data_IF_409315097304
#
_entry.id   IF_409315097304
#
_cell.length_a   1.000
_cell.length_b   1.000
_cell.length_c   1.000
_cell.angle_alpha   90.00
_cell.angle_beta   90.00
_cell.angle_gamma   90.00
#
_symmetry.space_group_name_H-M   'P 1'
#
loop_
_entity.id
_entity.type
_entity.pdbx_description
1 polymer ?
#
# COMPACT_ATOMS: atom_id res chain seq x y z
N UNK A 1 21.56 13.65 -19.81
CA UNK A 1 20.09 14.32 -19.32
C UNK A 1 19.53 13.63 -18.62
N UNK A 2 19.68 13.86 -17.34
CA UNK A 2 18.26 12.99 -16.26
C UNK A 2 17.13 13.25 -16.70
N UNK A 3 16.92 12.29 -16.62
CA UNK A 3 14.97 11.88 -17.04
C UNK A 3 14.50 12.46 -15.56
N UNK A 4 14.14 13.39 -15.22
CA UNK A 4 12.94 13.78 -14.32
C UNK A 4 12.12 12.57 -14.12
N UNK A 5 12.00 11.71 -13.25
CA UNK A 5 11.00 11.17 -12.73
C UNK A 5 9.90 12.08 -12.97
N UNK A 6 8.47 11.51 -14.00
CA UNK A 6 7.41 12.54 -13.75
C UNK A 6 6.70 12.25 -12.73
N UNK A 7 6.02 13.37 -12.25
CA UNK A 7 5.51 13.86 -10.66
C UNK A 7 4.72 13.38 -10.91
N UNK A 8 4.56 12.25 -9.49
CA UNK A 8 3.45 11.65 -9.26
C UNK A 8 1.89 12.21 -9.05
N UNK A 9 1.08 11.09 -9.07
CA UNK A 9 -0.68 11.78 -9.09
C UNK A 9 -0.53 12.71 -7.95
N UNK A 10 -0.11 12.41 -6.82
CA UNK A 10 0.04 13.46 -5.59
C UNK A 10 0.23 14.45 -5.47
N UNK A 11 1.90 14.74 -6.21
CA UNK A 11 2.53 16.04 -6.24
C UNK A 11 1.77 16.87 -7.30
N UNK A 12 1.10 16.15 -8.08
CA UNK A 12 0.30 17.62 -9.49
C UNK A 12 -0.79 17.36 -8.72
N UNK A 13 -1.85 17.29 -7.93
CA UNK A 13 -2.84 17.36 -7.20
C UNK A 13 -2.48 18.54 -5.88
N UNK A 14 -1.18 18.50 -5.46
CA UNK A 14 -0.59 19.44 -4.53
C UNK A 14 -0.72 20.68 -5.54
N UNK A 15 -0.39 21.00 -6.64
CA UNK A 15 0.22 21.71 -7.44
C UNK A 15 -0.91 22.54 -7.72
N UNK A 16 -2.15 21.76 -8.23
CA UNK A 16 -3.50 22.23 -8.50
C UNK A 16 -4.23 23.04 -7.17
N UNK A 17 -4.21 22.18 -6.13
CA UNK A 17 -4.55 22.62 -4.47
C UNK A 17 -3.57 24.37 -3.67
N UNK A 18 -2.32 23.89 -4.42
CA UNK A 18 -1.23 25.33 -4.11
C UNK A 18 -1.91 26.77 -4.84
N UNK A 19 -2.56 26.91 -5.58
CA UNK A 19 -3.39 27.88 -6.41
C UNK A 19 -4.28 28.62 -5.87
N UNK A 20 -5.53 27.89 -5.54
CA UNK A 20 -6.36 28.60 -4.48
C UNK A 20 -6.00 28.60 -2.62
N UNK A 21 -4.86 28.15 -2.59
CA UNK A 21 -4.30 28.88 -1.20
C UNK A 21 -3.98 30.53 -1.63
N UNK A 22 -2.64 30.40 -2.59
CA UNK A 22 -1.52 31.74 -3.15
C UNK A 22 -3.32 32.62 -3.02
N UNK A 23 -4.27 32.75 -4.16
CA UNK A 23 -5.14 33.52 -4.02
C UNK A 23 -5.86 33.84 -2.74
N UNK A 24 -6.22 33.13 -1.87
CA UNK A 24 -6.69 33.10 -0.64
C UNK A 24 -6.50 33.32 0.57
N UNK A 25 -4.90 33.05 0.63
CA UNK A 25 -4.07 33.53 1.36
C UNK A 25 -3.42 35.09 1.26
N UNK A 26 -3.74 35.92 2.87
CA UNK A 26 -3.49 37.28 2.52
C UNK A 26 -2.44 36.97 4.14
N UNK A 27 -1.04 37.94 3.69
CA UNK A 27 -0.48 38.29 4.98
C UNK A 27 -1.26 38.58 6.58
N UNK A 28 -0.90 38.67 7.81
CA UNK A 28 -1.75 38.73 8.27
C UNK A 28 -1.38 40.11 8.82
N UNK A 29 -0.68 41.13 8.69
CA UNK A 29 -0.30 42.02 8.48
C UNK A 29 -1.20 43.17 8.73
N UNK A 30 -2.24 42.65 7.83
CA UNK A 30 -3.09 43.56 6.87
C UNK A 30 -4.82 43.33 7.66
N UNK A 31 -4.90 42.12 8.94
CA UNK A 31 -6.10 42.05 9.56
C UNK A 31 -5.84 43.28 10.78
N UNK A 32 -6.27 44.55 10.24
CA UNK A 32 -6.59 45.72 10.97
C UNK A 32 -8.43 45.31 11.12
N UNK A 33 -8.74 45.40 11.81
CA UNK A 33 -10.26 45.28 12.40
C UNK A 33 -11.14 45.94 11.42
N UNK A 34 -10.38 46.72 10.12
CA UNK A 34 -11.39 48.25 9.87
C UNK A 34 -11.24 47.34 7.88
N UNK A 35 -10.69 45.99 7.73
CA UNK A 35 -11.08 45.63 6.15
C UNK A 35 -11.75 44.49 6.08
N UNK A 36 -13.34 44.82 5.63
CA UNK A 36 -14.22 44.12 6.13
C UNK A 36 -14.41 42.57 5.07
N UNK A 37 -13.22 41.79 4.67
CA UNK A 37 -13.34 40.17 4.48
C UNK A 37 -13.06 40.02 6.48
N UNK A 38 -13.88 39.19 6.65
CA UNK A 38 -13.91 37.84 7.46
C UNK A 38 -13.16 36.88 7.08
N UNK A 39 -12.30 36.29 8.15
CA UNK A 39 -11.68 34.76 8.51
C UNK A 39 -12.38 33.94 7.78
N UNK A 40 -13.83 33.80 8.25
CA UNK A 40 -14.53 32.90 7.91
C UNK A 40 -15.04 33.28 6.57
N UNK A 41 -15.12 34.23 5.79
CA UNK A 41 -15.80 33.88 4.30
C UNK A 41 -14.26 33.85 3.42
N UNK A 42 -12.86 33.61 3.73
CA UNK A 42 -11.91 33.71 3.38
C UNK A 42 -12.03 32.00 3.44
N UNK A 43 -12.13 31.37 4.19
CA UNK A 43 -11.68 29.88 4.64
C UNK A 43 -13.39 29.04 4.06
N UNK A 44 -14.47 29.95 3.88
CA UNK A 44 -15.39 29.17 3.23
C UNK A 44 -15.07 28.91 1.35
N UNK A 45 -14.67 30.28 1.38
CA UNK A 45 -13.76 30.69 -0.44
C UNK A 45 -12.90 29.63 -0.77
N UNK A 46 -11.96 29.25 0.17
CA UNK A 46 -10.76 28.55 0.13
C UNK A 46 -11.61 26.98 -0.18
N UNK A 47 -12.44 26.29 0.85
CA UNK A 47 -13.08 25.08 0.64
C UNK A 47 -13.93 25.12 -0.50
N UNK A 48 -14.42 26.02 -1.21
CA UNK A 48 -15.50 26.08 -2.05
C UNK A 48 -14.22 25.44 -3.37
N UNK A 49 -13.44 26.31 -3.54
CA UNK A 49 -12.64 25.78 -4.65
C UNK A 49 -11.82 24.76 -4.79
N UNK A 50 -11.48 24.31 -3.37
CA UNK A 50 -10.63 22.66 -3.01
C UNK A 50 -11.67 22.23 -3.64
N UNK A 51 -13.14 21.74 -2.95
CA UNK A 51 -14.11 21.03 -3.24
C UNK A 51 -14.07 21.20 -4.72
N UNK A 52 -14.46 21.80 -5.59
CA UNK A 52 -14.47 22.27 -6.68
C UNK A 52 -13.29 21.25 -8.00
N UNK A 53 -11.83 22.04 -7.45
CA UNK A 53 -10.80 21.02 -8.35
C UNK A 53 -11.03 19.74 -7.86
N UNK A 54 -11.18 19.08 -6.09
CA UNK A 54 -11.70 17.60 -6.05
C UNK A 54 -12.72 16.60 -6.94
N UNK A 55 -13.67 17.65 -7.01
CA UNK A 55 -15.14 17.15 -8.03
C UNK A 55 -14.23 16.88 -9.86
N UNK A 56 -13.49 18.13 -9.91
CA UNK A 56 -13.17 17.81 -11.44
C UNK A 56 -12.33 16.78 -11.39
N UNK A 57 -11.56 16.26 -10.63
CA UNK A 57 -10.35 15.39 -11.13
C UNK A 57 -11.74 13.80 -10.61
N UNK A 58 -12.36 14.23 -9.66
CA UNK A 58 -13.13 12.70 -9.74
C UNK A 58 -13.85 12.82 -10.91
N UNK A 59 -14.10 13.54 -11.85
CA UNK A 59 -14.99 13.30 -13.09
C UNK A 59 -13.25 12.83 -13.87
N UNK A 60 -12.91 13.41 -13.63
CA UNK A 60 -11.47 12.67 -14.49
C UNK A 60 -11.42 10.92 -14.41
N UNK A 61 -11.31 10.48 -13.31
CA UNK A 61 -11.14 8.96 -12.70
C UNK A 61 -12.26 8.37 -13.20
N UNK A 62 -13.55 9.02 -12.97
CA UNK A 62 -14.85 8.44 -13.73
C UNK A 62 -14.89 8.06 -15.19
N UNK A 63 -14.11 9.59 -16.10
CA UNK A 63 -13.77 8.88 -17.33
C UNK A 63 -13.12 7.63 -17.36
N UNK A 64 -11.87 7.59 -16.71
CA UNK A 64 -10.64 6.91 -16.34
C UNK A 64 -11.39 5.38 -16.15
N UNK A 65 -12.10 5.09 -15.63
CA UNK A 65 -12.83 4.02 -15.16
C UNK A 65 -13.61 3.27 -16.30
N UNK A 66 -14.55 4.15 -16.87
CA UNK A 66 -15.31 4.07 -18.39
C UNK A 66 -14.22 3.64 -19.51
N UNK A 67 -13.71 4.04 -19.56
CA UNK A 67 -12.22 3.56 -20.59
C UNK A 67 -11.91 2.93 -20.71
N UNK A 68 -11.29 1.92 -19.33
CA UNK A 68 -10.59 0.85 -18.79
C UNK A 68 -10.66 -0.21 -19.51
N UNK A 69 -12.13 -0.10 -19.40
CA UNK A 69 -12.98 -1.09 -20.50
C UNK A 69 -12.78 -1.64 -21.58
N UNK A 70 -12.26 -0.50 -22.22
CA UNK A 70 -12.12 -0.54 -23.52
C UNK A 70 -10.24 -1.23 -23.93
N UNK A 71 -10.74 -1.60 -25.40
CA UNK A 71 -9.34 -2.42 -26.18
C UNK A 71 -8.01 -1.78 -25.96
N UNK A 72 -8.38 0.38 -26.18
CA UNK A 72 -7.42 0.76 -26.24
C UNK A 72 -7.75 1.93 -25.41
N UNK A 73 -7.66 1.88 -24.56
CA UNK A 73 -7.85 2.94 -22.94
C UNK A 73 -7.35 3.88 -23.50
N UNK A 74 -8.18 5.51 -23.49
CA UNK A 74 -7.22 6.83 -23.78
C UNK A 74 -8.18 7.78 -23.07
N UNK A 75 -7.97 7.39 -22.02
CA UNK A 75 -8.27 8.77 -20.95
C UNK A 75 -8.05 9.62 -21.03
N UNK A 76 -8.46 11.08 -20.76
CA UNK A 76 -7.75 12.39 -20.26
C UNK A 76 -6.71 12.48 -19.40
N UNK A 77 -7.13 11.69 -18.29
CA UNK A 77 -6.14 11.36 -17.26
C UNK A 77 -4.66 10.70 -17.29
N UNK A 78 -4.87 9.48 -17.85
CA UNK A 78 -3.85 8.78 -18.67
C UNK A 78 -3.07 9.72 -19.86
N UNK A 79 -3.68 10.66 -20.21
CA UNK A 79 -2.77 11.54 -21.20
C UNK A 79 -2.03 12.27 -20.42
N UNK A 80 -2.12 13.29 -19.39
CA UNK A 80 -1.78 13.69 -18.53
C UNK A 80 -1.01 13.19 -17.30
N UNK A 81 -1.37 11.73 -17.09
CA UNK A 81 -0.32 11.26 -15.65
C UNK A 81 -0.15 9.86 -17.10
N UNK A 82 0.71 9.11 -17.64
CA UNK A 82 0.85 7.99 -18.55
C UNK A 82 1.40 7.14 -17.21
N UNK A 83 2.00 7.08 -15.97
CA UNK A 83 2.01 6.45 -14.88
C UNK A 83 1.05 6.03 -14.18
N UNK A 84 0.03 6.49 -14.19
CA UNK A 84 -1.62 6.29 -13.55
C UNK A 84 -2.46 5.04 -14.10
N UNK A 85 -2.17 3.98 -13.54
CA UNK A 85 -2.79 2.58 -13.14
C UNK A 85 -4.12 2.49 -13.28
N UNK A 86 -5.02 1.38 -13.11
CA UNK A 86 -6.27 1.19 -12.76
C UNK A 86 -7.04 1.76 -11.49
N UNK A 87 -7.95 2.14 -11.64
CA UNK A 87 -9.01 2.64 -10.31
C UNK A 87 -9.98 1.11 -10.30
N UNK A 88 -10.53 0.87 -9.16
CA UNK A 88 -11.12 -0.28 -9.31
C UNK A 88 -12.34 0.28 -8.36
N UNK A 89 -12.50 1.10 -8.23
CA UNK A 89 -13.88 1.95 -7.31
C UNK A 89 -13.89 3.49 -7.92
N UNK A 90 -14.88 3.94 -8.24
CA UNK A 90 -15.16 5.46 -8.00
C UNK A 90 -14.51 5.89 -6.48
N UNK A 91 -13.85 7.23 -6.86
CA UNK A 91 -13.52 8.01 -5.88
C UNK A 91 -14.17 9.28 -5.54
N UNK A 92 -15.39 9.16 -3.90
CA UNK A 92 -15.58 10.65 -3.83
C UNK A 92 -14.76 11.30 -2.94
N UNK A 93 -13.88 12.24 -3.85
CA UNK A 93 -12.59 12.89 -3.72
C UNK A 93 -13.57 14.51 -3.13
N UNK A 94 -14.36 14.95 -3.47
CA UNK A 94 -15.21 15.99 -3.04
C UNK A 94 -15.41 15.96 -1.63
N UNK A 95 -16.45 14.89 -1.67
CA UNK A 95 -16.88 14.69 -0.08
C UNK A 95 -16.26 14.10 1.11
N UNK A 96 -14.83 13.38 0.40
CA UNK A 96 -13.51 12.97 1.32
C UNK A 96 -12.97 14.39 1.64
N UNK A 97 -12.63 15.38 0.57
CA UNK A 97 -11.93 16.38 1.09
C UNK A 97 -12.89 16.84 2.17
N UNK A 98 -14.42 17.63 2.23
CA UNK A 98 -14.84 17.84 2.83
C UNK A 98 -14.89 17.51 4.36
N UNK A 99 -14.82 15.69 3.82
CA UNK A 99 -15.02 15.37 5.83
C UNK A 99 -13.15 15.80 6.34
N UNK A 100 -12.33 15.75 5.43
CA UNK A 100 -10.67 16.02 6.12
C UNK A 100 -10.81 17.30 6.31
N UNK A 101 -11.55 18.15 5.40
CA UNK A 101 -11.38 19.74 6.11
C UNK A 101 -11.71 20.22 7.31
N UNK A 102 -13.03 19.40 7.48
CA UNK A 102 -13.76 18.95 8.88
C UNK A 102 -12.71 18.43 10.02
N UNK A 103 -12.09 18.03 9.75
CA UNK A 103 -11.43 17.78 10.91
C UNK A 103 -9.62 18.14 11.20
N UNK A 104 -9.59 18.70 10.12
CA UNK A 104 -8.04 19.33 9.77
C UNK A 104 -7.74 20.59 9.43
N UNK A 105 -9.07 21.26 9.27
CA UNK A 105 -9.38 22.74 9.21
C UNK A 105 -8.32 22.98 7.55
N UNK A 106 -8.40 22.04 6.44
CA UNK A 106 -7.49 22.70 5.76
C UNK A 106 -7.22 24.13 5.19
N UNK A 107 -8.79 24.28 4.89
CA UNK A 107 -9.23 26.12 4.17
C UNK A 107 -9.39 26.66 5.48
N UNK A 108 -8.86 26.55 6.34
CA UNK A 108 -8.75 27.66 7.47
C UNK A 108 -7.13 28.38 7.61
N UNK A 109 -6.38 27.24 7.20
CA UNK A 109 -4.95 27.49 7.02
C UNK A 109 -4.94 28.96 6.11
N UNK A 110 -3.71 29.64 6.76
CA UNK A 110 -2.98 31.19 6.23
C UNK A 110 -1.95 31.16 5.86
N UNK A 111 -0.59 30.57 6.43
CA UNK A 111 0.51 30.11 5.76
C UNK A 111 0.87 28.92 5.78
N UNK A 112 0.36 27.98 5.39
CA UNK A 112 0.46 26.73 5.52
C UNK A 112 -0.81 26.13 4.74
N UNK A 113 -0.23 26.03 2.72
CA UNK A 113 -0.91 25.22 1.67
C UNK A 113 -1.16 23.89 2.49
N UNK A 114 -1.99 23.57 1.91
CA UNK A 114 -2.22 21.92 2.10
C UNK A 114 -1.00 20.79 1.38
N UNK A 115 -0.39 20.07 2.25
CA UNK A 115 0.60 19.46 2.42
C UNK A 115 0.08 17.90 1.42
N UNK A 116 1.35 17.45 0.96
CA UNK A 116 1.14 16.52 0.28
C UNK A 116 0.40 15.13 1.40
N UNK A 117 0.36 15.42 2.52
CA UNK A 117 -0.07 14.38 3.40
C UNK A 117 -1.39 14.58 3.79
N UNK A 118 -1.77 15.79 3.92
CA UNK A 118 -3.67 16.34 3.40
C UNK A 118 -4.28 15.60 2.30
N UNK A 119 -3.61 15.43 0.77
CA UNK A 119 -3.97 14.75 0.01
C UNK A 119 -3.72 13.20 -0.07
N UNK A 120 -2.67 12.51 0.68
CA UNK A 120 -2.50 11.87 0.77
C UNK A 120 -3.80 11.16 1.59
N UNK A 121 -4.12 11.64 2.87
CA UNK A 121 -4.98 11.12 3.85
C UNK A 121 -6.45 11.51 2.97
N UNK A 122 -6.86 12.65 2.60
CA UNK A 122 -7.91 12.84 1.60
C UNK A 122 -8.11 11.47 0.44
N UNK A 123 -6.83 11.22 -0.31
CA UNK A 123 -7.26 9.81 -0.75
C UNK A 123 -7.68 8.64 -0.34
N UNK A 124 -7.13 8.54 1.18
CA UNK A 124 -7.53 7.30 1.68
C UNK A 124 -9.05 7.18 2.70
N UNK A 125 -9.38 8.36 2.44
CA UNK A 125 -10.62 8.58 2.51
C UNK A 125 -11.38 8.74 1.89
N UNK A 126 -11.59 9.10 0.78
CA UNK A 126 -12.10 8.81 -0.65
C UNK A 126 -12.36 6.81 -0.99
N UNK A 127 -11.15 6.56 -0.71
CA UNK A 127 -11.34 5.10 -0.96
C UNK A 127 -12.03 4.25 -0.22
N UNK A 128 -12.19 4.72 1.64
CA UNK A 128 -12.64 4.48 2.35
C UNK A 128 -14.40 4.26 2.03
N UNK A 129 -14.69 5.96 1.94
CA UNK A 129 -15.66 6.54 1.41
C UNK A 129 -16.66 4.83 0.15
N UNK A 130 -15.78 5.40 -0.62
CA UNK A 130 -16.02 4.06 -1.68
C UNK A 130 -16.18 3.12 -1.39
N UNK A 131 -15.40 2.26 -0.66
CA UNK A 131 -16.43 0.92 -0.16
C UNK A 131 -17.16 0.50 0.81
N UNK A 132 -17.42 1.50 1.70
CA UNK A 132 -18.16 1.56 3.09
C UNK A 132 -19.87 2.39 2.17
N UNK A 133 -19.92 3.13 1.83
CA UNK A 133 -20.48 4.43 1.52
C UNK A 133 -20.59 4.69 0.01
N UNK A 134 -21.04 3.75 -0.93
CA UNK A 134 -20.74 4.27 -2.17
C UNK A 134 -21.59 4.72 -2.54
N UNK A 135 -21.43 6.24 -3.42
CA UNK A 135 -22.51 7.22 -4.12
C UNK A 135 -23.03 6.32 -5.47
N UNK A 136 -23.90 6.58 -5.55
CA UNK A 136 -24.33 6.49 -7.06
C UNK A 136 -23.91 7.24 -7.88
N UNK A 137 -22.87 6.75 -9.15
CA UNK A 137 -22.46 7.81 -10.13
C UNK A 137 -23.27 7.31 -11.54
N UNK A 138 -24.17 7.99 -11.40
CA UNK A 138 -24.79 8.18 -13.17
C UNK A 138 -24.15 8.13 -14.13
N UNK A 139 -22.97 8.49 -13.90
CA UNK A 139 -22.04 8.71 -15.63
C UNK A 139 -21.05 7.18 -15.79
N UNK A 140 -21.09 6.44 -14.36
CA UNK A 140 -20.23 5.43 -15.16
C UNK A 140 -20.94 4.21 -15.81
N UNK A 141 -20.43 3.65 -16.85
CA UNK A 141 -20.75 2.63 -17.52
C UNK A 141 -21.40 1.00 -17.20
N UNK A 142 -21.07 0.98 -16.37
CA UNK A 142 -20.96 -0.39 -15.43
C UNK A 142 -21.46 -0.05 -13.81
N UNK A 143 -22.11 -0.75 -13.58
CA UNK A 143 -22.59 -1.13 -12.10
C UNK A 143 -21.29 -1.43 -11.13
N UNK A 144 -20.81 -1.08 -10.73
CA UNK A 144 -20.03 -1.31 -9.40
C UNK A 144 -20.72 -1.69 -8.12
N UNK A 145 -20.11 -2.76 -7.61
CA UNK A 145 -21.27 -3.52 -5.83
C UNK A 145 -19.97 -3.13 -5.21
N UNK A 146 -19.33 -2.12 -4.44
CA UNK A 146 -18.06 -1.55 -4.00
C UNK A 146 -18.95 -2.16 -2.46
N UNK A 147 -17.83 -3.15 -1.96
CA UNK A 147 -17.62 -3.24 -0.41
C UNK A 147 -16.78 -4.18 -0.03
N UNK A 148 -16.80 -3.86 1.11
CA UNK A 148 -15.23 -3.83 2.06
C UNK A 148 -15.23 -5.72 2.23
N UNK A 149 -15.01 -6.17 1.91
CA UNK A 149 -15.02 -7.94 1.93
C UNK A 149 -13.45 -8.09 2.41
N UNK A 150 -12.37 -7.72 2.14
CA UNK A 150 -10.92 -8.15 2.28
C UNK A 150 -10.10 -7.07 2.54
N UNK A 151 -9.20 -7.02 3.86
CA UNK A 151 -8.27 -5.90 4.76
C UNK A 151 -6.95 -7.01 4.17
N UNK A 152 -6.10 -6.06 3.44
CA UNK A 152 -4.46 -6.73 3.33
C UNK A 152 -3.78 -5.62 4.50
N UNK A 153 -2.66 -6.03 4.79
CA UNK A 153 -1.95 -5.02 5.58
C UNK A 153 -0.48 -5.54 5.09
N UNK A 154 0.23 -4.47 5.00
CA UNK A 154 1.88 -4.63 4.56
C UNK A 154 2.16 -5.13 6.37
N UNK A 155 3.21 -5.75 6.82
CA UNK A 155 3.88 -5.89 8.31
C UNK A 155 4.95 -4.02 8.44
N UNK A 156 5.88 -4.35 8.65
CA UNK A 156 6.64 -3.26 8.94
C UNK A 156 6.13 -1.57 8.61
N UNK A 157 6.39 -1.13 9.45
CA UNK A 157 5.56 0.33 9.73
C UNK A 157 3.98 0.49 9.05
N UNK A 158 3.36 -0.42 8.88
CA UNK A 158 2.13 -0.54 8.75
C UNK A 158 1.25 -0.96 9.93
N UNK A 159 1.24 -2.28 10.49
CA UNK A 159 0.97 -2.83 11.29
C UNK A 159 1.58 -2.73 12.43
N UNK A 160 2.94 -2.42 12.59
CA UNK A 160 3.70 -2.07 13.67
C UNK A 160 4.94 -1.73 13.22
N UNK A 161 5.98 -0.94 14.32
CA UNK A 161 6.96 0.13 14.01
C UNK A 161 7.83 -1.41 13.32
N UNK A 162 9.04 -0.61 12.42
CA UNK A 162 9.99 -1.05 11.74
C UNK A 162 11.12 -2.30 12.68
N UNK A 163 10.92 -3.67 12.43
CA UNK A 163 11.24 -4.55 13.11
C UNK A 163 10.78 -5.24 14.60
N UNK A 164 9.67 -4.20 14.92
CA UNK A 164 8.93 -4.72 15.63
C UNK A 164 7.83 -5.53 15.96
N UNK A 165 7.03 -6.39 16.39
CA UNK A 165 5.84 -7.26 16.45
C UNK A 165 4.66 -6.87 17.42
N UNK A 166 3.38 -7.42 17.26
CA UNK A 166 2.37 -7.49 17.62
C UNK A 166 2.64 -8.01 19.03
N UNK A 167 2.26 -7.84 20.23
CA UNK A 167 2.41 -8.34 21.77
C UNK A 167 1.06 -8.56 22.19
N UNK A 168 0.31 -7.41 22.64
CA UNK A 168 -0.61 -7.72 23.32
C UNK A 168 -1.89 -6.43 21.90
N UNK A 169 -3.08 -6.42 22.66
CA UNK A 169 -4.29 -4.90 22.26
C UNK A 169 -3.52 -4.10 23.26
N UNK A 170 -3.24 -4.24 24.23
CA UNK A 170 -3.17 -3.12 25.40
C UNK A 170 -1.62 -2.03 24.97
N UNK A 171 -1.20 -2.57 24.00
CA UNK A 171 0.20 -2.26 23.74
C UNK A 171 -0.03 -1.97 22.00
N UNK A 172 -0.99 -2.64 21.39
CA UNK A 172 -1.01 -2.52 19.87
C UNK A 172 -2.77 -2.61 19.49
N UNK A 173 -3.02 -1.39 19.39
CA UNK A 173 -4.59 -1.07 19.34
C UNK A 173 -5.33 -1.65 18.61
N UNK A 174 -4.25 -1.68 16.96
CA UNK A 174 -4.62 -2.01 16.14
C UNK A 174 -5.32 -3.28 16.16
N UNK A 175 -4.53 -4.40 16.90
CA UNK A 175 -5.67 -5.44 17.19
C UNK A 175 -7.07 -5.91 17.57
N UNK A 176 -7.45 -5.00 18.04
CA UNK A 176 -8.71 -4.97 18.78
C UNK A 176 -9.58 -4.48 17.35
N UNK A 177 -9.03 -3.75 16.34
CA UNK A 177 -9.94 -3.23 15.03
C UNK A 177 -9.77 -4.67 14.08
N UNK A 178 -8.48 -5.26 13.87
CA UNK A 178 -8.27 -6.20 13.26
C UNK A 178 -9.55 -7.46 13.53
N UNK A 179 -10.05 -7.90 14.78
CA UNK A 179 -10.58 -8.65 15.68
C UNK A 179 -12.12 -7.96 15.40
N UNK A 180 -12.28 -6.77 15.58
CA UNK A 180 -13.93 -6.31 14.84
C UNK A 180 -13.83 -6.40 13.53
N UNK A 181 -13.12 -6.32 12.57
CA UNK A 181 -13.30 -6.64 11.09
C UNK A 181 -13.92 -7.53 11.20
N UNK A 182 -12.97 -8.88 11.74
CA UNK A 182 -13.51 -10.08 11.59
C UNK A 182 -14.37 -10.65 12.18
N UNK A 183 -15.22 -10.03 13.17
CA UNK A 183 -16.70 -10.40 13.57
C UNK A 183 -17.66 -9.75 12.70
N UNK A 184 -17.22 -9.12 11.76
CA UNK A 184 -17.80 -8.80 10.88
C UNK A 184 -17.95 -9.18 9.26
N UNK A 185 -17.26 -10.53 9.43
CA UNK A 185 -16.34 -11.41 8.36
C UNK A 185 -15.75 -10.79 7.24
N UNK A 186 -15.54 -9.66 7.43
CA UNK A 186 -14.41 -9.05 6.85
C UNK A 186 -12.73 -10.09 6.83
N UNK A 187 -12.59 -10.70 5.32
CA UNK A 187 -11.27 -11.16 5.90
C UNK A 187 -10.29 -10.51 5.75
N UNK A 188 -9.11 -11.04 6.46
CA UNK A 188 -7.60 -10.23 6.52
C UNK A 188 -7.03 -11.18 6.45
N UNK A 189 -5.75 -10.32 4.90
CA UNK A 189 -4.55 -11.08 4.59
C UNK A 189 -3.24 -10.15 5.33
N UNK A 190 -2.29 -10.81 5.78
CA UNK A 190 -1.06 -10.30 6.47
C UNK A 190 -0.13 -10.03 5.17
N UNK A 191 0.15 -9.39 4.49
CA UNK A 191 1.20 -9.55 3.29
C UNK A 191 2.53 -9.33 4.10
N UNK A 192 3.52 -9.94 4.01
CA UNK A 192 4.88 -9.18 4.25
C UNK A 192 6.14 -9.84 3.34
N UNK A 193 6.94 -8.83 3.70
CA UNK A 193 8.29 -9.54 3.26
C UNK A 193 9.04 -10.31 4.04
N UNK A 194 8.59 -10.42 5.20
CA UNK A 194 9.38 -11.89 6.08
C UNK A 194 9.04 -13.02 5.71
N UNK A 195 10.10 -13.73 5.36
CA UNK A 195 9.84 -14.93 3.93
C UNK A 195 9.86 -16.37 5.09
N UNK A 196 9.21 -17.30 5.91
CA UNK A 196 9.50 -18.52 5.98
C UNK A 196 8.45 -19.35 6.11
N UNK A 197 9.14 -20.59 5.92
CA UNK A 197 8.11 -21.74 6.22
C UNK A 197 7.45 -22.04 6.96
N UNK A 198 8.22 -21.80 8.29
CA UNK A 198 7.82 -22.33 10.05
C UNK A 198 6.72 -21.28 10.23
N UNK A 199 5.96 -22.00 10.80
CA UNK A 199 4.85 -20.99 11.83
C UNK A 199 5.13 -19.98 12.84
N UNK A 200 6.15 -20.30 13.49
CA UNK A 200 7.23 -19.40 14.98
C UNK A 200 7.30 -18.35 14.22
N UNK A 201 8.54 -18.07 13.22
CA UNK A 201 8.80 -16.97 12.84
C UNK A 201 7.29 -16.03 12.49
N UNK A 202 6.54 -16.14 12.13
CA UNK A 202 5.14 -15.77 12.10
C UNK A 202 4.48 -15.13 13.44
N UNK A 203 4.12 -16.49 14.26
CA UNK A 203 3.59 -15.86 15.83
C UNK A 203 4.99 -15.16 16.37
N UNK A 204 5.86 -15.02 16.07
CA UNK A 204 7.13 -14.17 17.56
C UNK A 204 6.85 -12.74 16.83
N UNK A 205 6.31 -12.31 15.85
CA UNK A 205 5.68 -11.34 14.87
C UNK A 205 4.30 -10.65 15.49
N UNK A 206 3.50 -11.42 15.39
CA UNK A 206 2.06 -11.55 15.44
C UNK A 206 1.10 -12.34 16.74
N UNK A 207 1.75 -12.22 17.54
CA UNK A 207 1.10 -13.19 18.86
C UNK A 207 0.17 -13.14 19.15
N UNK A 208 0.53 -11.52 19.66
CA UNK A 208 -0.61 -10.73 20.24
C UNK A 208 -1.94 -10.85 19.60
N UNK A 209 -2.07 -10.91 18.06
CA UNK A 209 -3.05 -11.06 17.28
C UNK A 209 -3.62 -12.11 17.02
N UNK A 210 -2.58 -13.31 16.88
CA UNK A 210 -3.02 -15.08 17.01
C UNK A 210 -3.61 -15.05 18.58
N UNK A 211 -3.45 -14.90 19.59
CA UNK A 211 -3.98 -15.47 20.40
C UNK A 211 -4.81 -14.60 20.98
N UNK A 212 -5.09 -13.33 20.33
CA UNK A 212 -6.33 -12.67 21.04
C UNK A 212 -7.46 -13.25 19.60
N UNK A 213 -7.07 -13.59 18.31
CA UNK A 213 -8.00 -14.31 17.77
C UNK A 213 -8.39 -15.69 18.37
N UNK A 214 -7.47 -16.61 18.73
CA UNK A 214 -7.96 -17.76 19.33
C UNK A 214 -8.82 -17.86 20.25
N UNK A 215 -8.07 -16.72 21.90
CA UNK A 215 -8.73 -16.24 22.72
C UNK A 215 -10.58 -15.90 22.83
N UNK A 216 -10.35 -15.32 21.68
CA UNK A 216 -11.79 -14.18 21.32
C UNK A 216 -13.19 -15.02 21.49
N UNK A 217 -13.73 -14.90 22.58
CA UNK A 217 -15.35 -15.11 22.60
C UNK A 217 -16.31 -14.86 21.44
N UNK A 218 -15.82 -13.47 20.91
CA UNK A 218 -16.82 -12.64 19.94
C UNK A 218 -16.99 -13.84 18.47
N UNK A 219 -15.73 -14.08 18.17
CA UNK A 219 -15.48 -14.79 16.64
C UNK A 219 -16.15 -16.19 16.72
N UNK A 220 -16.54 -16.32 15.85
CA UNK A 220 -17.62 -18.12 15.38
C UNK A 220 -15.58 -18.31 15.12
N UNK A 221 -15.63 -20.07 14.89
CA UNK A 221 -14.99 -20.81 14.23
C UNK A 221 -14.26 -19.84 12.55
N UNK A 222 -15.98 -19.95 12.07
CA UNK A 222 -15.49 -19.44 11.01
C UNK A 222 -14.99 -18.12 10.45
N UNK A 223 -15.34 -17.52 11.31
CA UNK A 223 -14.45 -16.12 11.41
C UNK A 223 -13.23 -15.68 11.78
N UNK A 224 -13.15 -16.68 12.33
CA UNK A 224 -11.27 -17.45 13.17
C UNK A 224 -11.11 -17.45 12.07
N UNK A 225 -11.42 -18.44 10.93
CA UNK A 225 -10.39 -19.07 9.88
C UNK A 225 -10.21 -17.62 8.41
N UNK A 226 -10.76 -16.25 8.66
CA UNK A 226 -11.01 -15.23 7.65
C UNK A 226 -9.53 -14.70 7.80
N UNK A 227 -8.72 -15.16 8.76
CA UNK A 227 -7.64 -14.50 8.90
C UNK A 227 -6.14 -15.09 8.42
N UNK A 228 -5.06 -14.92 7.14
CA UNK A 228 -4.24 -15.28 6.85
C UNK A 228 -2.93 -14.60 6.70
N UNK A 229 -1.72 -15.65 6.53
CA UNK A 229 -0.57 -14.14 6.10
C UNK A 229 0.19 -15.06 4.90
N UNK A 230 0.40 -13.95 4.13
CA UNK A 230 1.54 -13.85 3.13
C UNK A 230 2.65 -13.67 3.01
N UNK A 231 3.52 -14.29 3.31
CA UNK A 231 4.82 -14.22 3.59
C UNK A 231 6.04 -14.11 2.26
N UNK A 232 6.89 -13.29 2.56
CA UNK A 232 7.97 -13.53 1.54
C UNK A 232 7.39 -13.14 0.03
N UNK A 233 6.19 -11.32 0.66
CA UNK A 233 5.82 -11.04 -0.55
C UNK A 233 4.27 -12.27 -1.29
N UNK A 234 5.15 -13.25 -1.81
CA UNK A 234 3.71 -13.81 -2.47
C UNK A 234 4.50 -15.31 -2.51
N UNK A 235 5.27 -15.67 -1.32
CA UNK A 235 6.09 -16.84 -1.86
C UNK A 235 5.51 -18.22 -0.25
N UNK A 236 5.14 -17.55 0.44
CA UNK A 236 4.32 -18.72 1.71
C UNK A 236 2.89 -18.31 2.17
N UNK A 237 2.14 -19.22 2.35
CA UNK A 237 1.05 -18.88 2.85
C UNK A 237 0.70 -19.73 4.35
N UNK A 238 0.65 -19.10 5.07
CA UNK A 238 0.11 -19.48 6.43
C UNK A 238 -1.81 -19.51 6.45
N UNK A 239 -2.25 -20.30 7.19
CA UNK A 239 -3.86 -19.45 7.87
C UNK A 239 -3.85 -19.87 9.08
N UNK A 240 -4.95 -19.41 9.90
CA UNK A 240 -5.00 -19.26 10.93
C UNK A 240 -5.67 -20.85 11.38
N UNK A 241 -4.99 -21.33 12.56
CA UNK A 241 -5.52 -22.57 12.94
C UNK A 241 -5.46 -22.83 14.55
N UNK A 242 -6.11 -22.98 15.13
CA UNK A 242 -6.10 -22.64 16.70
C UNK A 242 -6.03 -24.18 17.42
N UNK A 243 -5.93 -25.09 17.02
CA UNK A 243 -5.08 -26.35 17.03
C UNK A 243 -3.76 -26.34 16.73
N UNK A 244 -3.34 -25.72 16.27
CA UNK A 244 -1.70 -25.67 15.77
C UNK A 244 -0.99 -25.00 17.41
N UNK A 245 0.55 -25.50 17.37
CA UNK A 245 1.15 -24.83 18.89
C UNK A 245 1.27 -22.88 18.47
N UNK A 246 1.30 -22.53 17.18
CA UNK A 246 1.45 -21.25 16.96
C UNK A 246 0.24 -20.86 16.29
N UNK A 247 -0.74 -21.82 16.31
CA UNK A 247 -2.05 -20.88 15.37
C UNK A 247 -2.39 -20.69 14.31
N UNK A 248 -1.23 -21.20 13.65
CA UNK A 248 -0.81 -21.41 12.24
C UNK A 248 -0.57 -22.68 11.55
N UNK A 249 -1.26 -22.75 10.47
CA UNK A 249 -0.84 -24.17 9.62
C UNK A 249 -0.17 -23.48 8.13
N UNK A 250 0.78 -24.22 7.52
CA UNK A 250 1.70 -23.81 6.43
C UNK A 250 1.09 -24.56 5.12
N UNK A 251 0.40 -23.87 4.20
CA UNK A 251 -0.26 -24.58 2.86
C UNK A 251 0.69 -24.87 2.09
N UNK A 252 0.48 -25.81 1.35
CA UNK A 252 1.27 -25.71 0.03
C UNK A 252 1.36 -25.29 -0.67
N UNK A 253 2.46 -24.78 -1.33
CA UNK A 253 2.65 -23.56 -3.05
C UNK A 253 1.29 -23.97 -3.79
N UNK A 254 1.57 -25.30 -4.37
CA UNK A 254 0.39 -25.68 -5.55
C UNK A 254 -0.94 -25.59 -5.05
N UNK A 255 -1.13 -25.69 -3.87
CA UNK A 255 -2.72 -24.85 -3.44
C UNK A 255 -3.26 -23.89 -3.52
N UNK A 256 -2.47 -22.57 -3.58
CA UNK A 256 -2.88 -21.40 -3.61
C UNK A 256 -2.04 -20.57 -4.81
N UNK A 257 -0.89 -20.63 -5.50
CA UNK A 257 -0.33 -20.15 -6.46
C UNK A 257 -1.82 -19.74 -8.02
N UNK A 258 -1.05 -18.53 -7.98
CA UNK A 258 -1.89 -17.91 -9.24
C UNK A 258 -1.57 -18.66 -10.47
N UNK A 259 -2.01 -18.94 -11.59
CA UNK A 259 -2.01 -19.36 -13.30
C UNK A 259 -0.39 -19.00 -13.46
N UNK A 260 -0.40 -17.52 -13.32
CA UNK A 260 1.04 -16.61 -14.13
C UNK A 260 2.42 -16.98 -13.19
N UNK A 261 1.83 -18.01 -12.32
CA UNK A 261 3.03 -18.43 -10.81
C UNK A 261 3.48 -19.42 -11.03
N UNK A 262 2.69 -20.77 -12.56
CA UNK A 262 2.53 -22.22 -12.43
C UNK A 262 4.01 -22.31 -12.91
N UNK A 263 4.49 -21.29 -14.02
CA UNK A 263 5.09 -21.79 -14.91
C UNK A 263 6.58 -21.59 -14.80
N UNK A 264 6.78 -20.52 -13.28
CA UNK A 264 8.07 -20.28 -12.74
C UNK A 264 8.82 -21.49 -12.33
N UNK A 265 10.23 -21.83 -13.26
CA UNK A 265 10.64 -23.16 -13.09
C UNK A 265 11.79 -22.33 -11.72
N UNK A 266 12.48 -23.91 -11.04
CA UNK A 266 13.30 -23.67 -9.81
C UNK A 266 14.30 -23.58 -10.68
N UNK A 267 15.16 -23.77 -11.70
CA UNK A 267 16.29 -23.28 -12.62
C UNK A 267 16.03 -21.90 -13.10
N UNK A 268 14.91 -21.24 -13.55
CA UNK A 268 14.93 -19.90 -13.56
C UNK A 268 15.00 -19.13 -12.57
N UNK A 269 14.35 -19.57 -11.40
CA UNK A 269 14.44 -18.68 -9.55
C UNK A 269 15.67 -18.49 -9.34
N UNK A 270 16.48 -19.51 -9.41
CA UNK A 270 17.78 -19.64 -9.24
C UNK A 270 18.39 -19.27 -10.06
N UNK A 271 18.63 -19.02 -11.05
CA UNK A 271 19.35 -18.30 -11.86
C UNK A 271 19.06 -17.00 -11.38
N UNK A 272 17.84 -15.84 -11.60
CA UNK A 272 18.07 -14.73 -11.15
C UNK A 272 17.93 -14.38 -9.66
N UNK A 273 18.24 -15.55 -8.70
CA UNK A 273 18.61 -15.07 -7.30
C UNK A 273 20.13 -14.98 -7.59
N UNK A 274 20.64 -16.02 -8.51
CA UNK A 274 22.47 -16.02 -8.64
C UNK A 274 23.01 -14.52 -9.06
N UNK A 275 22.21 -14.06 -10.17
CA UNK A 275 22.53 -12.78 -10.66
C UNK A 275 22.64 -11.72 -9.75
N UNK A 276 21.25 -11.58 -9.08
CA UNK A 276 21.24 -10.42 -7.79
C UNK A 276 22.19 -11.12 -6.60
N UNK A 277 22.58 -12.31 -6.28
CA UNK A 277 23.33 -12.54 -5.23
C UNK A 277 25.03 -11.62 -5.74
N UNK A 278 25.32 -12.18 -7.08
CA UNK A 278 26.14 -11.25 -7.46
C UNK A 278 26.20 -9.86 -7.72
N UNK A 279 24.83 -9.22 -8.25
CA UNK A 279 25.02 -7.30 -8.24
C UNK A 279 25.05 -6.78 -6.45
N UNK A 280 24.90 -7.66 -5.20
CA UNK A 280 24.54 -7.75 -3.88
C UNK A 280 26.13 -7.89 -3.96
N UNK A 281 27.37 -8.46 -4.23
CA UNK A 281 28.42 -8.85 -3.65
C UNK A 281 29.61 -7.88 -4.36
N UNK A 282 28.95 -7.62 -5.66
CA UNK A 282 29.82 -6.05 -6.49
C UNK A 282 29.23 -4.75 -5.42
N UNK A 283 27.92 -4.42 -4.81
CA UNK A 283 27.75 -3.35 -4.09
C UNK A 283 28.52 -3.36 -3.09
N UNK A 284 28.61 -5.03 -2.03
CA UNK A 284 29.29 -4.90 -1.30
C UNK A 284 31.02 -4.18 -0.98
N UNK A 285 31.92 -4.62 -2.46
CA UNK A 285 32.96 -4.53 -3.00
C UNK A 285 33.15 -2.84 -2.99
N UNK A 286 31.87 -2.21 -4.03
CA UNK A 286 32.39 -1.12 -4.39
C UNK A 286 32.08 -0.05 -3.59
N UNK A 287 31.00 -0.55 -2.88
CA UNK A 287 30.56 0.49 -1.71
C UNK A 287 31.40 0.56 -0.60
N UNK A 288 32.17 -0.98 -0.48
CA UNK A 288 32.67 -0.90 0.70
C UNK A 288 31.71 -1.61 2.06
N UNK A 289 30.62 -1.74 1.45
CA UNK A 289 29.63 -2.29 2.97
C UNK A 289 30.23 -3.45 4.32
N UNK A 290 30.11 -2.96 5.24
CA UNK A 290 30.43 -4.34 6.47
C UNK A 290 28.99 -4.77 6.18
N UNK A 291 28.81 -5.91 5.32
CA UNK A 291 27.57 -6.32 4.92
C UNK A 291 27.63 -8.16 4.71
N UNK A 292 27.06 -8.79 4.77
CA UNK A 292 27.26 -10.38 4.47
C UNK A 292 26.13 -11.00 3.72
N UNK A 293 26.01 -11.07 2.64
CA UNK A 293 24.83 -11.95 1.85
C UNK A 293 23.78 -13.01 2.48
N UNK A 294 22.86 -12.95 2.42
CA UNK A 294 21.83 -13.78 2.93
C UNK A 294 21.24 -14.61 1.53
N UNK A 295 21.49 -15.66 1.71
CA UNK A 295 20.33 -16.34 0.16
C UNK A 295 19.46 -17.40 0.63
N UNK A 296 17.99 -17.15 0.02
CA UNK A 296 17.19 -18.16 1.12
C UNK A 296 16.39 -19.09 -0.25
N UNK A 297 15.40 -19.76 0.01
CA UNK A 297 14.91 -20.26 -1.46
C UNK A 297 14.43 -19.35 -2.23
N UNK A 298 13.53 -18.00 -2.33
CA UNK A 298 12.83 -17.48 -2.74
C UNK A 298 13.58 -15.63 -2.47
N UNK A 299 14.70 -15.79 -2.17
CA UNK A 299 14.97 -14.34 -1.95
C UNK A 299 16.33 -14.20 -1.76
N UNK A 300 17.43 -13.14 -2.36
CA UNK A 300 18.61 -13.04 -1.25
C UNK A 300 19.23 -11.41 -1.45
N UNK A 301 19.76 -11.19 0.08
CA UNK A 301 19.82 -9.87 0.45
C UNK A 301 21.27 -9.40 0.96
N UNK A 302 21.15 -8.35 1.23
CA UNK A 302 22.52 -7.85 2.25
C UNK A 302 21.67 -7.23 3.52
N UNK A 303 22.59 -7.71 4.69
CA UNK A 303 22.46 -7.58 6.08
C UNK A 303 23.99 -6.88 6.95
N UNK A 304 23.66 -5.77 7.90
CA UNK A 304 25.05 -5.54 8.35
C UNK A 304 26.20 -7.26 8.66
N UNK A 305 27.13 -7.05 9.08
CA UNK A 305 27.94 -8.16 9.15
C UNK A 305 28.19 -8.10 10.65
N UNK A 306 28.11 -6.74 11.22
CA UNK A 306 27.90 -6.51 12.81
C UNK A 306 26.51 -6.15 13.52
N UNK A 307 25.64 -6.88 14.02
CA UNK A 307 23.97 -6.65 14.01
C UNK A 307 24.15 -5.24 14.84
N UNK A 308 25.08 -4.74 15.61
CA UNK A 308 25.38 -3.50 16.54
C UNK A 308 25.88 -2.55 15.43
N UNK A 309 25.85 -2.76 14.01
CA UNK A 309 25.83 -1.63 13.09
C UNK A 309 25.05 -1.89 12.31
N UNK A 310 24.71 -0.48 11.76
CA UNK A 310 23.40 -0.05 10.67
C UNK A 310 24.00 0.43 9.48
N UNK A 311 23.86 -0.17 8.51
CA UNK A 311 24.06 0.47 7.16
C UNK A 311 23.35 2.18 6.66
N UNK A 312 23.80 2.85 6.44
CA UNK A 312 22.96 3.99 6.43
C UNK A 312 21.84 4.11 5.31
N UNK A 313 21.24 4.46 5.07
CA UNK A 313 19.80 4.75 4.60
C UNK A 313 20.54 4.99 2.93
N UNK A 314 21.46 5.95 2.71
CA UNK A 314 21.74 6.30 1.16
C UNK A 314 22.70 4.51 0.67
N UNK A 315 23.47 3.90 1.36
CA UNK A 315 24.02 2.71 1.16
C UNK A 315 22.84 1.80 0.63
N UNK A 316 21.65 1.55 1.68
CA UNK A 316 20.70 0.77 1.13
C UNK A 316 20.02 1.21 -0.24
N UNK A 317 19.59 2.66 -0.18
CA UNK A 317 19.05 2.96 -1.41
C UNK A 317 20.30 2.70 -2.72
N UNK A 318 20.87 2.90 -2.36
CA UNK A 318 22.09 2.96 -3.44
C UNK A 318 22.49 1.34 -3.93
N UNK A 319 22.25 0.53 -3.12
CA UNK A 319 22.02 -1.41 -3.23
C UNK A 319 20.76 -1.41 -4.21
N UNK A 320 19.48 -0.91 -3.55
CA UNK A 320 17.95 -1.35 -4.25
C UNK A 320 18.40 -0.60 -5.65
N UNK A 321 18.84 0.46 -6.22
CA UNK A 321 18.66 0.81 -7.36
C UNK A 321 19.92 0.50 -8.61
N UNK A 322 20.95 -0.55 -7.78
CA UNK A 322 21.76 -1.00 -8.65
C UNK A 322 21.48 -2.30 -8.69
N UNK A 323 20.91 -3.01 -7.94
CA UNK A 323 20.48 -4.45 -8.09
C UNK A 323 19.31 -4.49 -8.77
N UNK A 324 18.13 -3.52 -9.14
CA UNK A 324 17.58 -3.72 -9.62
C UNK A 324 17.74 -3.06 -11.24
N UNK A 325 19.00 -2.32 -11.49
CA UNK A 325 19.55 -1.68 -12.85
C UNK A 325 20.52 -2.79 -13.28
N UNK A 326 20.65 -3.77 -12.24
CA UNK A 326 21.67 -4.97 -12.81
C UNK A 326 20.56 -6.06 -13.60
N UNK A 327 19.32 -6.31 -12.89
CA UNK A 327 18.69 -7.44 -13.38
C UNK A 327 17.60 -6.91 -14.26
N UNK A 328 17.17 -5.56 -14.62
CA UNK A 328 16.59 -5.11 -15.33
C UNK A 328 17.09 -5.39 -16.55
N UNK A 329 18.23 -4.74 -16.74
CA UNK A 329 19.17 -4.94 -17.58
C UNK A 329 19.42 -6.01 -18.33
N UNK A 330 19.53 -7.06 -17.74
CA UNK A 330 19.73 -8.30 -18.02
C UNK A 330 19.10 -8.75 -18.21
N UNK A 331 17.43 -9.24 -18.55
CA UNK A 331 16.41 -9.25 -18.59
C UNK A 331 16.04 -8.56 -20.36
N UNK A 332 16.77 -7.10 -20.34
CA UNK A 332 16.69 -6.77 -21.74
C UNK A 332 17.43 -6.82 -22.95
N UNK A 333 19.20 -6.77 -21.96
CA UNK A 333 19.80 -7.35 -23.08
C UNK A 333 20.12 -8.24 -23.87
N UNK A 334 19.28 -9.11 -23.60
CA UNK A 334 19.20 -10.60 -24.12
C UNK A 334 19.02 -10.69 -25.74
N UNK A 335 20.00 -11.10 -26.71
CA UNK A 335 19.89 -11.17 -28.01
C UNK A 335 18.28 -11.79 -28.48
N UNK A 336 17.78 -11.13 -29.70
CA UNK A 336 16.45 -11.77 -30.11
C UNK A 336 16.41 -13.20 -29.72
N UNK A 337 17.02 -13.77 -29.84
CA UNK A 337 17.15 -15.57 -29.87
C UNK A 337 17.53 -16.11 -28.13
N UNK A 338 17.62 -14.62 -27.57
CA UNK A 338 18.02 -15.67 -26.07
C UNK A 338 17.92 -15.05 -24.94
N UNK A 339 16.67 -14.55 -24.51
CA UNK A 339 16.48 -14.08 -23.43
C UNK A 339 16.86 -14.82 -22.11
N UNK A 340 16.80 -14.08 -21.12
CA UNK A 340 16.91 -14.84 -19.73
C UNK A 340 15.70 -15.44 -19.39
N UNK A 341 16.65 -16.53 -18.80
CA UNK A 341 15.00 -17.96 -18.66
C UNK A 341 14.30 -17.28 -17.16
N UNK A 342 14.53 -16.34 -16.61
CA UNK A 342 14.01 -15.87 -15.77
C UNK A 342 13.27 -14.37 -16.18
N UNK A 343 13.21 -14.01 -17.82
CA UNK A 343 12.73 -12.70 -18.54
C UNK A 343 10.99 -13.03 -17.25
N UNK A 344 10.46 -13.12 -17.44
CA UNK A 344 8.80 -13.32 -17.06
C UNK A 344 8.90 -13.65 -15.90
N UNK A 345 9.57 -13.79 -14.76
CA UNK A 345 9.40 -14.15 -13.28
C UNK A 345 9.62 -12.67 -12.68
N UNK A 346 8.25 -11.95 -12.34
CA UNK A 346 8.37 -11.01 -11.43
C UNK A 346 9.15 -10.99 -10.24
N UNK A 347 9.81 -10.04 -9.87
CA UNK A 347 10.49 -9.76 -8.90
C UNK A 347 10.35 -7.90 -8.15
N UNK A 348 11.10 -8.15 -6.47
CA UNK A 348 11.28 -6.75 -5.64
C UNK A 348 12.18 -7.13 -5.31
N UNK A 349 13.12 -5.64 -5.75
CA UNK A 349 14.00 -5.02 -4.51
C UNK A 349 13.92 -4.40 -3.31
N UNK A 350 14.30 -4.09 -2.85
CA UNK A 350 13.34 -3.41 -1.59
C UNK A 350 14.36 -2.88 -0.38
N UNK A 351 14.46 -1.48 -0.22
CA UNK A 351 15.16 -1.19 1.18
C UNK A 351 14.06 -1.67 2.92
N UNK A 352 14.73 -2.75 3.41
CA UNK A 352 14.31 -3.06 4.59
C UNK A 352 14.76 -2.20 5.86
N UNK A 353 15.11 -0.69 5.56
CA UNK A 353 15.67 -0.14 6.50
C UNK A 353 16.80 -0.31 7.40
N UNK A 354 16.90 -1.63 7.46
CA UNK A 354 18.66 -2.10 8.33
C UNK A 354 19.45 -3.24 7.21
N UNK A 355 18.28 -3.85 6.25
CA UNK A 355 18.76 -4.86 5.26
C UNK A 355 18.19 -4.19 4.03
N UNK A 356 18.57 -5.08 3.09
CA UNK A 356 18.09 -5.13 1.31
C UNK A 356 18.05 -6.59 0.95
N UNK A 357 16.71 -6.63 0.13
CA UNK A 357 16.29 -8.15 -0.46
C UNK A 357 15.68 -7.64 -1.67
N UNK A 358 16.58 -8.64 -2.84
CA UNK A 358 15.31 -9.01 -3.65
C UNK A 358 14.64 -10.48 -3.46
N UNK A 359 13.24 -10.22 -3.40
CA UNK A 359 12.55 -11.24 -3.40
C UNK A 359 11.66 -11.56 -5.15
N UNK A 360 11.49 -13.33 -5.13
CA UNK A 360 10.82 -13.30 -5.98
C UNK A 360 9.34 -13.25 -5.76
N UNK A 361 8.63 -12.90 -6.86
CA UNK A 361 7.28 -12.10 -7.11
C UNK A 361 7.45 -10.79 -6.54
N UNK A 362 5.80 -10.23 -6.16
CA UNK A 362 5.45 -8.79 -5.38
C UNK A 362 4.36 -8.57 -4.70
N UNK A 363 4.51 -7.92 -3.44
CA UNK A 363 3.11 -7.58 -3.07
C UNK A 363 1.88 -7.91 -4.00
N UNK A 364 1.55 -7.29 -5.25
CA UNK A 364 0.63 -7.76 -5.86
C UNK A 364 0.32 -8.78 -6.34
N UNK A 365 1.10 -9.74 -6.50
CA UNK A 365 1.17 -11.65 -6.42
C UNK A 365 0.31 -11.40 -5.11
N UNK A 366 1.15 -11.18 -3.70
CA UNK A 366 0.35 -11.42 -3.07
C UNK A 366 -1.17 -11.50 -2.39
N UNK A 367 -1.28 -9.91 -2.60
CA UNK A 367 -2.53 -9.42 -2.83
C UNK A 367 -3.86 -10.51 -3.90
N UNK A 368 -3.71 -10.28 -4.68
CA UNK A 368 -4.36 -11.73 -5.85
C UNK A 368 -4.39 -12.82 -5.09
N UNK A 369 -2.89 -13.37 -4.76
CA UNK A 369 -3.42 -14.68 -3.98
C UNK A 369 -4.51 -14.86 -2.77
N UNK A 370 -4.09 -13.70 -2.00
CA UNK A 370 -5.27 -13.66 -0.82
C UNK A 370 -6.63 -13.27 -1.18
N UNK A 371 -6.91 -12.89 -2.34
CA UNK A 371 -8.36 -12.45 -3.02
C UNK A 371 -8.68 -14.06 -3.99
N UNK A 372 -7.98 -14.44 -4.55
CA UNK A 372 -8.00 -16.35 -4.62
C UNK A 372 -8.45 -17.27 -3.55
N UNK A 373 -7.51 -16.69 -2.47
CA UNK A 373 -7.79 -17.83 -1.54
C UNK A 373 -9.19 -18.11 -1.10
N UNK A 374 -9.81 -16.56 -0.97
CA UNK A 374 -11.17 -16.14 -0.11
C UNK A 374 -12.00 -16.41 -0.99
N UNK A 375 -11.84 -17.44 -2.45
CA UNK A 375 -13.08 -17.69 -3.24
C UNK A 375 -12.88 -16.73 -4.06
N UNK A 376 -11.80 -15.19 -4.64
CA UNK A 376 -11.85 -15.13 -5.74
C UNK A 376 -12.42 -13.39 -5.26
N UNK A 377 -12.18 -12.69 -3.89
CA UNK A 377 -12.67 -11.42 -3.95
C UNK A 377 -12.39 -10.38 -4.68
N UNK A 378 -13.19 -9.73 -5.85
CA UNK A 378 -12.71 -8.63 -6.39
C UNK A 378 -11.71 -7.12 -6.22
N UNK A 379 -10.75 -6.91 -6.39
CA UNK A 379 -9.99 -5.87 -6.40
C UNK A 379 -10.54 -4.67 -5.91
N UNK A 380 -12.04 -4.39 -6.24
CA UNK A 380 -12.99 -3.30 -5.44
C UNK A 380 -13.48 -3.64 -4.54
N UNK A 381 -13.37 -4.65 -3.75
CA UNK A 381 -14.07 -5.18 -2.85
C UNK A 381 -12.16 -5.44 -1.50
N UNK A 382 -11.29 -4.99 -2.30
CA UNK A 382 -9.98 -5.61 -1.56
C UNK A 382 -9.44 -4.00 -1.08
N UNK A 383 -8.90 -3.99 0.54
CA UNK A 383 -8.27 -2.42 0.79
C UNK A 383 -6.77 -3.00 1.01
N UNK A 384 -6.26 -2.72 0.23
CA UNK A 384 -4.39 -2.98 0.67
C UNK A 384 -4.12 -1.88 1.51
N UNK A 385 -3.43 -2.08 2.87
CA UNK A 385 -2.57 -1.06 4.07
C UNK A 385 -1.59 -1.39 4.03
N UNK A 386 -0.80 0.24 3.25
CA UNK A 386 0.66 0.16 3.08
C UNK A 386 1.23 1.21 3.28
N UNK A 387 2.66 1.17 3.72
CA UNK A 387 3.50 2.25 3.46
C UNK A 387 4.39 2.37 2.15
N UNK A 388 4.06 3.40 1.61
CA UNK A 388 4.68 3.65 0.25
C UNK A 388 5.48 5.09 0.02
N UNK A 389 6.26 5.17 1.41
CA UNK A 389 7.24 6.33 1.77
C UNK A 389 8.57 5.73 1.47
N UNK A 390 8.80 4.48 1.63
CA UNK A 390 10.04 3.90 1.35
C UNK A 390 10.52 3.96 -0.63
N UNK A 391 11.16 4.91 -0.70
CA UNK A 391 11.07 5.42 -2.20
C UNK A 391 11.99 4.37 -2.97
N UNK A 392 12.86 3.54 -2.30
CA UNK A 392 13.77 2.78 -3.33
C UNK A 392 13.10 1.32 -3.32
N UNK A 393 12.22 1.53 -4.78
CA UNK A 393 12.03 -0.15 -4.74
C UNK A 393 10.46 -0.21 -4.11
N UNK A 394 10.07 0.18 -3.43
CA UNK A 394 8.71 0.23 -2.62
C UNK A 394 7.85 -0.62 -2.89
N UNK A 395 7.93 -2.43 -2.42
CA UNK A 395 7.24 -3.60 -2.27
C UNK A 395 5.53 -2.95 -1.85
N UNK A 396 4.93 -2.02 -1.70
CA UNK A 396 3.83 -1.36 -1.62
C UNK A 396 3.01 -1.09 -2.77
N UNK A 397 4.00 -0.42 -3.22
CA UNK A 397 3.27 0.44 -4.68
C UNK A 397 3.29 -0.56 -5.45
N UNK A 398 3.51 -1.80 -5.67
CA UNK A 398 3.00 -3.00 -6.14
C UNK A 398 1.20 -3.35 -6.05
N UNK A 399 0.95 -3.15 -4.66
CA UNK A 399 -0.02 -3.56 -4.47
C UNK A 399 -1.25 -2.98 -5.04
N UNK A 400 -0.84 -1.56 -5.61
CA UNK A 400 -2.12 -0.46 -6.02
C UNK A 400 -2.30 -1.19 -7.38
N UNK A 401 -1.31 -2.28 -8.16
CA UNK A 401 -2.19 -3.28 -9.22
C UNK A 401 -2.78 -3.96 -9.29
N UNK A 402 -3.50 -4.61 -7.83
CA UNK A 402 -3.97 -5.37 -7.42
C UNK A 402 -5.64 -5.24 -6.80
N UNK A 403 -5.57 -4.04 -6.38
CA UNK A 403 -6.46 -3.58 -5.62
C UNK A 403 -6.13 -2.15 -5.01
N UNK A 404 -7.48 -1.72 -4.27
CA UNK A 404 -7.37 -0.47 -3.71
C UNK A 404 -6.36 0.07 -2.84
N UNK A 405 -5.82 0.87 -2.53
CA UNK A 405 -4.57 0.99 -1.52
C UNK A 405 -4.69 2.14 -0.63
N UNK A 406 -5.30 2.13 0.67
CA UNK A 406 -4.86 3.10 1.86
C UNK A 406 -3.16 3.49 1.71
N UNK A 407 -2.43 4.47 1.51
CA UNK A 407 -0.97 4.74 1.89
C UNK A 407 -0.88 5.48 3.57
N UNK A 408 -0.62 4.79 4.29
CA UNK A 408 -0.25 5.31 5.79
C UNK A 408 1.32 5.35 5.85
N UNK A 409 1.73 6.39 7.23
CA UNK A 409 2.93 6.23 6.84
C UNK A 409 3.45 5.96 9.00
N UNK A 410 2.26 4.86 9.33
CA UNK A 410 2.80 4.75 10.83
C UNK A 410 1.70 3.46 11.25
N UNK A 411 2.05 2.98 12.18
CA UNK A 411 0.69 1.99 12.83
C UNK A 411 0.16 2.58 13.74
N UNK A 412 0.12 4.27 13.86
CA UNK A 412 -1.02 5.23 14.62
C UNK A 412 -1.85 5.69 13.27
N UNK A 413 -1.31 6.33 12.26
CA UNK A 413 -2.54 6.28 11.12
C UNK A 413 -3.05 4.87 10.44
N UNK A 414 -2.46 4.20 10.79
CA UNK A 414 -3.27 2.31 10.34
C UNK A 414 -4.46 2.45 11.57
N UNK A 415 -4.15 2.47 12.69
CA UNK A 415 -5.37 2.35 14.16
C UNK A 415 -6.36 3.41 13.05
N UNK A 416 -5.96 5.11 13.14
CA UNK A 416 -6.80 5.94 12.66
C UNK A 416 -7.70 5.41 11.45
N UNK A 417 -7.17 4.95 10.53
CA UNK A 417 -7.83 4.36 9.36
C UNK A 417 -8.56 3.51 9.23
N UNK A 418 -8.69 2.73 10.15
CA UNK A 418 -9.08 1.42 10.83
C UNK A 418 -10.59 2.02 11.78
N UNK A 419 -10.79 3.03 12.45
CA UNK A 419 -11.42 3.62 13.07
C UNK A 419 -12.04 5.28 12.55
N UNK A 420 -11.84 5.29 11.28
CA UNK A 420 -12.24 6.35 10.32
C UNK A 420 -13.45 5.40 9.51
N UNK A 421 -12.71 3.72 8.83
CA UNK A 421 -13.68 2.81 8.32
C UNK A 421 -14.73 2.43 8.91
N UNK A 422 -14.59 2.41 10.16
CA UNK A 422 -16.15 2.20 11.12
C UNK A 422 -16.98 3.21 11.45
N UNK A 423 -16.70 4.31 11.54
CA UNK A 423 -17.30 5.59 11.94
C UNK A 423 -18.02 5.65 10.62
N UNK A 424 -17.09 5.21 9.48
CA UNK A 424 -18.13 5.99 8.01
C UNK A 424 -19.22 4.84 8.16
N UNK A 425 -18.82 3.62 8.35
CA UNK A 425 -19.87 2.54 7.99
C UNK A 425 -20.95 2.35 8.48
N UNK A 426 -20.81 3.04 9.98
CA UNK A 426 -22.08 3.35 10.64
C UNK A 426 -23.24 4.02 10.38
N UNK A 427 -22.55 5.30 9.66
CA UNK A 427 -23.78 6.87 9.32
C UNK A 427 -23.40 7.71 10.27
N UNK A 428 -22.70 7.55 11.18
CA UNK A 428 -22.12 8.89 12.46
C UNK A 428 -21.97 10.11 11.95
N UNK A 429 -21.81 10.00 10.57
CA UNK A 429 -21.53 11.23 9.71
C UNK A 429 -22.83 12.39 9.44
N UNK A 430 -23.33 12.86 9.93
CA UNK A 430 -24.07 14.15 9.20
C UNK A 430 -23.28 15.32 8.45
N UNK A 431 -22.69 15.43 7.43
CA UNK A 431 -22.27 16.74 6.64
C UNK A 431 -23.67 17.23 6.01
N UNK A 432 -24.17 18.06 6.87
CA UNK A 432 -25.24 18.99 5.63
C UNK A 432 -24.88 20.61 5.75
#
# INVERSE_FOLDING_TARGET
MGSARPASAHTRLQGLLTVPFVLNSQPAVEYDGSSGQSLDVMARSAQQRYAEIFRDVEDLILDHINQQALSNPRSKLNMLVPTISAFFTPLALEDAFRYQDSVRAISSRRFVAPSFNDIRLILNTAQIMAMVRPKPYRQLKFKLDPGLELLTFDGDVTLYEDGASLHSPEANPVILRLVHFLAHDVKIGIVTAAGYTQPEHYFNRLSGLLVAVKESKELTAAQKSNLIIMGGESNFLLVFDETQEHCLRYIHRREWILDTMKDWTEPAIKELLNEAQAAFESCIRTLRLQAKVLRKERAVGIYAADQSKRLTREQLEETVLVVQQVIETSINTGSSDKKAPYAHIPFTVFNGGADVFLDIGDKSLGVKACQKWFGGIPPSSTLHVGDQFLSGGGNDFKARSACCCAWIASPAETVALLDEVITLAKGECKWA
#
